data_IF_706871096027
#
_entry.id   IF_706871096027
#
_cell.length_a   1.000
_cell.length_b   1.000
_cell.length_c   1.000
_cell.angle_alpha   90.00
_cell.angle_beta   90.00
_cell.angle_gamma   90.00
#
_symmetry.space_group_name_H-M   'P 1'
#
loop_
_entity.id
_entity.type
_entity.pdbx_description
1 polymer ?
#
# COMPACT_ATOMS: atom_id res chain seq x y z
N UNK A 1 25.00 5.50 -0.84
CA UNK A 1 23.91 5.16 -0.10
C UNK A 1 23.44 3.20 -0.34
N UNK A 2 21.97 3.66 0.37
CA UNK A 2 21.77 2.18 -0.11
C UNK A 2 21.21 2.02 -1.43
N UNK A 3 20.96 0.72 -1.60
CA UNK A 3 20.55 0.03 -2.98
C UNK A 3 19.12 -0.53 -2.99
N UNK A 4 18.12 0.47 -3.56
CA UNK A 4 17.23 0.28 -3.41
C UNK A 4 16.04 0.25 -4.47
N UNK A 5 15.00 -0.83 -4.73
CA UNK A 5 13.99 -0.75 -5.68
C UNK A 5 12.59 0.09 -5.36
N UNK A 6 12.11 0.94 -6.02
CA UNK A 6 12.39 0.22 -7.81
C UNK A 6 13.62 1.38 -7.96
N UNK A 7 14.11 1.17 -10.01
CA UNK A 7 14.89 2.10 -9.89
C UNK A 7 14.84 2.06 -11.69
N UNK A 8 13.82 3.40 -12.07
CA UNK A 8 14.00 4.03 -13.64
C UNK A 8 15.43 3.76 -13.93
N UNK A 9 15.46 3.18 -15.06
CA UNK A 9 17.11 3.00 -15.52
C UNK A 9 17.02 3.77 -17.38
N UNK A 10 17.60 4.41 -17.63
CA UNK A 10 18.15 4.76 -18.88
C UNK A 10 18.93 3.51 -19.66
N UNK A 11 18.16 3.11 -20.30
CA UNK A 11 18.93 1.90 -21.48
C UNK A 11 19.83 2.83 -22.39
N UNK A 12 19.92 4.48 -22.72
CA UNK A 12 20.64 4.64 -23.93
C UNK A 12 21.88 5.31 -22.88
N UNK A 13 21.77 6.18 -22.22
CA UNK A 13 23.20 6.73 -21.52
C UNK A 13 23.55 5.16 -20.14
N UNK A 14 22.69 4.45 -19.89
CA UNK A 14 23.27 3.52 -19.12
C UNK A 14 23.04 3.99 -17.99
N UNK A 15 22.40 4.83 -17.17
CA UNK A 15 22.24 5.89 -15.97
C UNK A 15 20.97 5.16 -14.85
N UNK A 16 20.55 5.63 -13.90
CA UNK A 16 19.75 5.42 -13.45
C UNK A 16 18.76 7.18 -13.24
N UNK A 17 17.44 7.04 -13.82
CA UNK A 17 16.98 8.40 -13.84
C UNK A 17 16.35 8.66 -12.55
N UNK A 18 15.97 7.63 -11.70
CA UNK A 18 15.22 7.89 -10.38
C UNK A 18 14.76 6.66 -9.73
N UNK A 19 15.20 6.59 -8.17
CA UNK A 19 14.90 5.50 -7.56
C UNK A 19 14.12 6.15 -6.22
N UNK A 20 13.07 6.86 -6.52
CA UNK A 20 12.24 7.40 -5.79
C UNK A 20 10.96 7.08 -6.27
N UNK A 21 10.05 6.47 -5.67
CA UNK A 21 8.56 5.24 -6.07
C UNK A 21 7.69 6.90 -6.07
N UNK A 22 7.79 7.27 -5.14
CA UNK A 22 6.90 8.99 -5.46
C UNK A 22 6.75 9.64 -6.66
N UNK A 23 8.31 9.79 -7.11
CA UNK A 23 8.37 10.74 -8.27
C UNK A 23 8.20 9.73 -9.31
N UNK A 24 8.73 8.33 -9.61
CA UNK A 24 8.81 7.60 -10.99
C UNK A 24 6.76 7.28 -11.20
N UNK A 25 6.29 7.31 -9.68
CA UNK A 25 4.39 7.45 -10.16
C UNK A 25 4.04 8.67 -11.24
N UNK A 26 4.67 9.81 -10.65
CA UNK A 26 4.21 11.03 -11.49
C UNK A 26 4.68 11.60 -12.62
N UNK A 27 5.97 10.65 -12.84
CA UNK A 27 6.50 10.31 -14.39
C UNK A 27 6.00 9.69 -14.74
N UNK A 28 5.36 8.56 -14.32
CA UNK A 28 4.45 7.58 -15.26
C UNK A 28 2.98 8.30 -15.50
N UNK A 29 2.06 8.81 -14.61
CA UNK A 29 1.17 9.69 -15.10
C UNK A 29 1.07 10.27 -16.20
N UNK A 30 1.84 11.09 -16.47
CA UNK A 30 1.70 12.17 -17.25
C UNK A 30 2.63 12.32 -18.60
N UNK A 31 3.81 11.70 -18.38
CA UNK A 31 5.29 12.05 -18.90
C UNK A 31 5.31 10.80 -20.25
N UNK A 32 4.07 10.51 -20.72
CA UNK A 32 3.74 9.42 -21.69
C UNK A 32 2.40 9.53 -22.13
N UNK A 33 1.62 10.50 -21.68
CA UNK A 33 0.57 10.85 -22.91
C UNK A 33 0.61 10.48 -23.69
N UNK A 34 1.13 11.34 -24.88
CA UNK A 34 1.62 10.59 -26.21
C UNK A 34 1.63 9.50 -27.03
N UNK A 35 1.79 8.58 -25.76
CA UNK A 35 1.52 7.03 -25.81
C UNK A 35 0.73 6.18 -25.66
N UNK A 36 -0.15 6.78 -24.37
CA UNK A 36 -0.78 6.34 -23.04
C UNK A 36 -2.56 6.95 -23.41
N UNK A 37 -3.18 6.79 -22.66
CA UNK A 37 -4.58 7.05 -22.27
C UNK A 37 -4.75 8.22 -21.13
N UNK A 38 -4.57 9.63 -22.01
CA UNK A 38 -4.79 10.71 -21.27
C UNK A 38 -5.89 11.05 -20.26
N UNK A 39 -6.96 9.85 -20.51
CA UNK A 39 -8.19 10.27 -19.73
C UNK A 39 -8.16 9.55 -17.94
N UNK A 40 -6.78 8.99 -17.68
CA UNK A 40 -6.52 8.70 -16.79
C UNK A 40 -5.23 9.12 -16.00
N UNK A 41 -5.94 10.04 -15.22
CA UNK A 41 -5.15 10.69 -14.56
C UNK A 41 -5.03 10.14 -12.94
N UNK A 42 -4.11 9.96 -12.09
CA UNK A 42 -3.76 9.50 -10.97
C UNK A 42 -3.65 11.12 -9.73
N UNK A 43 -2.88 11.97 -10.17
CA UNK A 43 -2.86 13.39 -9.55
C UNK A 43 -3.55 14.38 -10.41
N UNK A 44 -4.06 14.97 -10.54
CA UNK A 44 -5.41 15.64 -11.33
C UNK A 44 -5.27 17.03 -10.35
N UNK A 45 -4.81 17.85 -11.17
CA UNK A 45 -4.75 19.45 -10.31
C UNK A 45 -5.59 19.49 -9.52
N UNK A 46 -7.48 19.49 -9.89
CA UNK A 46 -8.41 20.00 -8.37
C UNK A 46 -8.35 19.21 -7.40
N UNK A 47 -7.41 17.97 -7.17
CA UNK A 47 -6.93 16.64 -6.45
C UNK A 47 -5.78 17.40 -5.46
N UNK A 48 -5.29 17.91 -5.96
CA UNK A 48 -3.24 17.73 -5.63
C UNK A 48 -3.44 17.95 -4.07
N UNK A 49 -3.92 18.92 -3.37
CA UNK A 49 -3.80 19.26 -2.30
C UNK A 49 -4.52 18.43 -0.94
N UNK A 50 -5.34 17.67 -1.47
CA UNK A 50 -5.79 16.43 -1.22
C UNK A 50 -5.27 15.03 -1.12
N UNK A 51 -5.17 14.81 -2.05
CA UNK A 51 -3.86 13.70 -2.61
C UNK A 51 -2.33 13.69 -1.81
N UNK A 52 -2.01 15.24 -1.62
CA UNK A 52 -0.51 15.46 -0.70
C UNK A 52 -0.97 15.16 0.37
N UNK A 53 -2.23 15.92 1.39
CA UNK A 53 -2.70 15.51 2.89
C UNK A 53 -2.57 14.37 2.75
N UNK A 54 -3.18 13.58 2.39
CA UNK A 54 -3.62 11.86 2.48
C UNK A 54 -2.28 10.95 2.38
N UNK A 55 -1.28 11.31 1.58
CA UNK A 55 -0.22 10.69 0.81
C UNK A 55 0.79 10.90 1.89
N UNK A 56 0.78 12.13 3.11
CA UNK A 56 1.49 12.79 4.05
C UNK A 56 1.12 11.65 5.16
N UNK A 57 -0.19 11.86 5.05
CA UNK A 57 -0.45 10.53 6.71
C UNK A 57 -0.21 8.96 6.54
N UNK A 58 -0.76 8.69 4.84
CA UNK A 58 -0.67 7.12 5.29
C UNK A 58 0.49 7.03 4.83
N UNK A 59 1.61 7.84 4.64
CA UNK A 59 3.03 7.57 4.53
C UNK A 59 3.74 7.26 5.77
N UNK A 60 3.45 8.54 7.01
CA UNK A 60 4.12 8.37 7.61
C UNK A 60 3.51 7.41 9.28
N UNK A 61 2.01 7.17 8.93
CA UNK A 61 1.47 6.56 9.92
C UNK A 61 1.24 5.21 9.48
N UNK A 62 1.34 4.81 8.26
CA UNK A 62 0.62 3.49 7.78
C UNK A 62 2.25 2.62 6.62
N UNK A 63 2.39 3.11 6.10
CA UNK A 63 3.32 2.75 5.17
C UNK A 63 4.88 2.71 5.50
N UNK A 64 5.07 3.47 6.18
CA UNK A 64 6.49 3.56 7.15
C UNK A 64 6.15 3.25 8.52
N UNK A 65 5.47 3.44 8.97
CA UNK A 65 4.65 2.99 10.50
C UNK A 65 4.66 1.10 10.48
N UNK A 66 4.37 0.73 9.77
CA UNK A 66 4.38 -0.56 9.99
C UNK A 66 6.33 -1.35 10.01
N UNK A 67 7.15 -0.38 8.99
CA UNK A 67 8.00 -0.49 9.71
C UNK A 67 9.00 -0.05 11.00
N UNK A 68 8.80 0.92 11.27
CA UNK A 68 8.63 1.64 12.86
C UNK A 68 8.12 0.29 13.88
N UNK A 69 7.38 -0.23 13.98
CA UNK A 69 6.65 -1.53 14.48
C UNK A 69 7.87 -2.50 14.33
N UNK A 70 8.07 -2.91 13.00
CA UNK A 70 8.74 -4.34 12.93
C UNK A 70 10.31 -4.12 13.54
N UNK A 71 11.20 -2.68 13.19
CA UNK A 71 12.37 -2.67 13.46
C UNK A 71 12.71 -1.96 14.91
N UNK A 72 11.42 -1.43 15.56
CA UNK A 72 11.26 -0.87 17.34
C UNK A 72 12.65 -1.59 17.72
N UNK A 73 13.42 -0.77 18.55
CA UNK A 73 14.79 -1.11 19.39
C UNK A 73 14.34 -0.77 20.57
N UNK A 74 13.51 -0.37 21.14
CA UNK A 74 12.61 -0.53 22.42
C UNK A 74 10.92 -1.09 22.44
N UNK A 75 10.42 -1.38 23.74
CA UNK A 75 9.37 -1.26 23.94
C UNK A 75 8.18 -0.35 24.01
N UNK A 76 8.88 0.87 23.89
CA UNK A 76 8.23 2.28 24.27
C UNK A 76 8.25 2.63 22.54
N UNK A 77 9.03 2.37 21.79
CA UNK A 77 8.96 3.10 20.42
C UNK A 77 8.32 1.99 19.48
N UNK A 78 7.94 0.56 19.89
CA UNK A 78 6.70 -0.16 19.59
C UNK A 78 5.78 -0.07 19.48
N UNK A 79 5.22 0.55 21.02
CA UNK A 79 4.11 0.91 21.16
C UNK A 79 3.51 2.02 20.47
N UNK A 80 4.72 3.25 20.71
CA UNK A 80 3.93 4.40 20.06
C UNK A 80 3.71 4.65 18.41
N UNK A 81 4.55 3.68 17.57
CA UNK A 81 4.26 3.10 16.27
C UNK A 81 3.24 2.27 16.36
N UNK A 82 2.64 0.93 17.04
CA UNK A 82 1.95 0.26 16.96
C UNK A 82 0.11 1.26 17.01
N UNK A 83 0.18 1.73 18.34
CA UNK A 83 -0.73 2.52 18.67
C UNK A 83 -0.80 3.91 17.71
N UNK A 84 0.17 4.67 17.18
CA UNK A 84 -0.35 5.17 15.44
C UNK A 84 -0.82 4.75 14.49
N UNK A 85 -0.08 3.51 13.85
CA UNK A 85 -0.46 2.59 12.97
C UNK A 85 -1.99 2.04 13.03
N UNK A 86 -2.47 2.03 13.79
CA UNK A 86 -3.89 1.33 14.50
C UNK A 86 -5.23 2.30 14.50
N UNK A 87 -4.59 3.72 15.15
CA UNK A 87 -5.57 4.80 14.69
C UNK A 87 -5.26 5.53 13.62
N UNK A 88 -4.65 5.09 12.78
CA UNK A 88 -4.96 5.45 11.26
C UNK A 88 -5.68 4.49 10.53
N UNK A 89 -5.41 3.12 10.64
CA UNK A 89 -6.37 2.13 10.23
C UNK A 89 -7.56 2.82 10.77
N UNK A 90 -7.68 2.88 12.24
CA UNK A 90 -9.37 3.24 12.55
C UNK A 90 -9.88 4.82 11.86
N UNK A 91 -8.88 5.46 11.45
CA UNK A 91 -9.15 6.95 10.35
C UNK A 91 -10.04 6.43 8.72
N UNK A 92 -9.19 5.70 8.08
CA UNK A 92 -8.92 5.22 7.16
C UNK A 92 -10.31 4.34 7.32
N UNK A 93 -10.54 3.40 7.67
CA UNK A 93 -11.89 2.64 8.00
C UNK A 93 -12.86 3.59 8.09
N UNK A 94 -12.88 4.64 8.81
CA UNK A 94 -14.28 5.49 8.93
C UNK A 94 -14.54 6.72 7.96
N UNK A 95 -12.87 6.67 6.90
CA UNK A 95 -13.69 7.59 5.51
C UNK A 95 -13.84 6.59 4.97
N UNK A 96 -13.32 5.35 4.41
CA UNK A 96 -14.00 4.70 3.71
C UNK A 96 -15.44 3.67 3.83
N UNK A 97 -15.63 4.06 5.32
CA UNK A 97 -17.31 3.95 4.92
C UNK A 97 -18.32 4.90 4.62
N UNK A 98 -18.25 5.73 3.89
CA UNK A 98 -18.78 7.04 3.33
C UNK A 98 -18.09 7.11 1.98
N UNK A 99 -17.07 6.81 1.04
CA UNK A 99 -16.30 6.73 0.40
C UNK A 99 -15.70 5.65 -0.36
N UNK A 100 -15.64 5.41 -1.87
CA UNK A 100 -15.22 4.64 -2.60
C UNK A 100 -13.78 4.59 -2.10
N UNK A 101 -12.84 5.54 -2.49
CA UNK A 101 -11.55 5.76 -2.58
C UNK A 101 -10.97 6.88 -1.55
N UNK A 102 -9.68 7.16 -1.22
CA UNK A 102 -9.55 7.93 -0.74
C UNK A 102 -9.57 9.31 -0.69
N UNK A 103 -9.63 9.59 -1.87
CA UNK A 103 -9.87 11.02 -2.17
C UNK A 103 -11.17 11.13 -3.36
N UNK A 104 -12.09 11.93 -2.95
CA UNK A 104 -13.46 11.85 -3.65
C UNK A 104 -13.39 10.51 -3.81
N UNK A 105 -14.50 10.29 -5.09
CA UNK A 105 -15.17 9.04 -6.22
C UNK A 105 -14.27 8.33 -6.51
N UNK A 106 -12.71 9.31 -7.12
CA UNK A 106 -11.99 8.63 -7.74
C UNK A 106 -10.80 8.04 -7.27
N UNK A 107 -10.44 6.94 -8.31
CA UNK A 107 -9.10 6.34 -7.75
C UNK A 107 -7.86 7.18 -7.98
N UNK A 108 -7.03 7.35 -7.09
CA UNK A 108 -5.82 8.32 -7.09
C UNK A 108 -4.64 7.85 -7.02
N UNK A 109 -3.11 8.43 -6.96
CA UNK A 109 -1.78 7.51 -6.37
C UNK A 109 -2.51 7.38 -4.96
N UNK A 110 -2.78 8.08 -4.23
CA UNK A 110 -2.95 7.77 -2.83
C UNK A 110 -3.87 6.47 -2.63
N UNK A 111 -4.56 5.98 -3.39
CA UNK A 111 -5.19 4.73 -3.50
C UNK A 111 -3.71 3.69 -3.76
N UNK A 112 -3.34 4.21 -4.40
CA UNK A 112 -2.07 3.57 -5.64
C UNK A 112 -0.93 3.50 -4.60
N UNK A 113 -0.72 3.97 -3.30
CA UNK A 113 0.27 4.25 -2.33
C UNK A 113 -0.13 3.30 -0.94
N UNK A 114 -1.35 3.37 -1.21
CA UNK A 114 -2.05 2.52 0.58
C UNK A 114 -2.13 0.94 0.03
N UNK A 115 -2.45 0.87 -1.15
CA UNK A 115 -2.91 -1.02 -1.66
C UNK A 115 -1.26 -1.64 -1.10
N UNK A 116 -0.43 -1.52 -1.85
CA UNK A 116 0.89 -2.56 -1.40
C UNK A 116 1.03 -2.34 0.13
N UNK A 117 0.91 -1.43 1.43
CA UNK A 117 0.75 -1.83 2.57
C UNK A 117 -0.38 -3.19 2.86
N UNK A 118 -1.66 -2.57 2.43
CA UNK A 118 -2.36 -3.37 2.87
C UNK A 118 -2.67 -4.77 2.24
N UNK A 119 -2.18 -5.18 1.37
CA UNK A 119 -2.30 -6.62 0.16
C UNK A 119 -1.13 -7.19 1.07
N UNK A 120 -0.14 -6.80 1.62
CA UNK A 120 1.17 -7.39 2.47
C UNK A 120 0.61 -7.68 3.77
N UNK A 121 -0.22 -6.74 4.61
CA UNK A 121 -0.43 -6.86 6.15
C UNK A 121 -0.79 -7.82 6.96
N UNK A 122 -1.82 -8.76 6.44
CA UNK A 122 -2.19 -9.73 7.26
C UNK A 122 -0.89 -10.84 6.87
N UNK A 123 -0.32 -10.90 5.32
CA UNK A 123 0.14 -12.22 4.82
C UNK A 123 2.13 -12.12 5.89
N UNK A 124 2.11 -10.11 6.30
CA UNK A 124 3.50 -10.43 6.82
C UNK A 124 3.92 -9.77 8.12
N UNK A 125 3.09 -8.16 7.82
CA UNK A 125 3.25 -7.05 8.79
C UNK A 125 2.41 -7.74 10.14
N UNK A 126 1.20 -8.09 10.06
CA UNK A 126 0.48 -8.55 11.35
C UNK A 126 1.14 -9.27 11.76
N UNK A 127 2.15 -10.36 11.56
CA UNK A 127 2.97 -11.12 11.84
C UNK A 127 3.95 -11.15 12.64
N UNK A 128 5.29 -10.92 11.44
CA UNK A 128 6.48 -10.53 11.31
C UNK A 128 6.80 -9.23 12.28
N UNK A 129 6.11 -7.87 11.75
CA UNK A 129 6.49 -6.80 12.32
C UNK A 129 5.56 -6.83 13.41
N UNK A 130 4.56 -7.59 14.05
CA UNK A 130 4.07 -7.68 14.88
C UNK A 130 2.86 -6.25 15.44
N UNK A 131 2.46 -6.00 14.05
CA UNK A 131 0.99 -5.58 13.87
C UNK A 131 0.01 -6.14 14.17
N UNK A 132 -0.44 -6.20 15.24
CA UNK A 132 -1.04 -7.76 15.53
C UNK A 132 -2.76 -7.29 15.84
N UNK A 133 -2.75 -5.97 16.46
CA UNK A 133 -4.27 -5.48 17.16
C UNK A 133 -5.44 -6.33 16.09
N UNK A 134 -5.18 -6.02 14.98
CA UNK A 134 -6.37 -6.57 14.13
C UNK A 134 -6.15 -6.42 12.59
N UNK A 135 -6.19 -7.73 11.72
CA UNK A 135 -6.22 -8.07 10.68
C UNK A 135 -6.20 -7.06 9.41
N UNK A 136 -6.64 -6.78 7.95
CA UNK A 136 -6.95 -6.06 7.26
C UNK A 136 -8.51 -6.97 6.74
N UNK A 137 -8.64 -8.20 6.91
CA UNK A 137 -9.67 -8.65 6.90
C UNK A 137 -10.88 -8.56 8.11
N UNK A 138 -10.04 -8.10 9.29
CA UNK A 138 -11.15 -8.16 10.23
C UNK A 138 -12.21 -6.36 9.70
N UNK A 139 -11.56 -5.52 9.16
CA UNK A 139 -12.26 -4.29 8.99
C UNK A 139 -12.86 -3.90 7.73
N UNK A 140 -14.40 -3.79 8.10
CA UNK A 140 -15.12 -4.41 6.84
C UNK A 140 -14.76 -3.34 5.59
N UNK A 141 -14.33 -1.98 5.87
CA UNK A 141 -13.98 -1.35 4.24
C UNK A 141 -13.01 -1.26 4.60
N UNK A 142 -11.78 -1.71 4.90
CA UNK A 142 -10.44 -1.76 4.13
C UNK A 142 -10.39 -3.14 3.41
N UNK A 143 -11.17 -3.69 3.83
CA UNK A 143 -10.85 -5.99 3.12
C UNK A 143 -11.53 -5.01 2.27
N UNK A 144 -12.99 -4.36 1.84
CA UNK A 144 -13.56 -4.51 0.75
C UNK A 144 -13.02 -3.74 -0.22
N UNK A 145 -12.37 -2.38 0.35
CA UNK A 145 -11.49 -1.62 -0.29
C UNK A 145 -10.35 -2.62 -0.79
N UNK A 146 -9.32 -2.78 -0.38
CA UNK A 146 -8.40 -3.83 -0.69
C UNK A 146 -8.77 -4.66 -2.11
N UNK A 147 -9.86 -5.88 -2.00
CA UNK A 147 -10.59 -6.19 -2.44
C UNK A 147 -10.77 -5.43 -3.77
N UNK A 148 -11.38 -4.56 -4.22
CA UNK A 148 -12.11 -3.51 -5.47
C UNK A 148 -10.45 -3.39 -5.91
N UNK A 149 -9.84 -2.56 -5.23
CA UNK A 149 -8.44 -2.53 -6.22
C UNK A 149 -7.88 -3.55 -6.35
N UNK A 150 -7.64 -5.02 -5.64
CA UNK A 150 -6.94 -5.78 -6.21
C UNK A 150 -8.05 -6.56 -7.35
N UNK A 151 -9.38 -6.48 -7.58
CA UNK A 151 -9.51 -6.55 -8.72
C UNK A 151 -10.14 -5.82 -9.78
N UNK A 152 -9.02 -4.79 -9.74
CA UNK A 152 -8.87 -4.11 -10.89
C UNK A 152 -8.06 -4.74 -12.28
N UNK A 153 -8.39 -5.02 -13.80
CA UNK A 153 -7.64 -5.60 -14.53
C UNK A 153 -6.65 -5.30 -13.88
N UNK A 154 -5.49 -5.85 -14.38
CA UNK A 154 -4.35 -6.26 -14.37
C UNK A 154 -3.46 -6.17 -12.72
N UNK A 155 -4.43 -5.76 -11.92
CA UNK A 155 -3.80 -5.56 -10.11
C UNK A 155 -3.06 -6.92 -10.15
N UNK A 156 -4.16 -7.84 -9.97
CA UNK A 156 -4.05 -9.04 -9.17
C UNK A 156 -2.37 -10.06 -9.55
N UNK A 157 -2.27 -9.57 -10.92
CA UNK A 157 -1.01 -9.79 -11.49
C UNK A 157 0.06 -9.41 -11.22
N UNK A 158 0.31 -8.18 -10.29
CA UNK A 158 1.56 -7.60 -9.78
C UNK A 158 1.56 -8.00 -8.32
N UNK A 159 0.43 -9.00 -8.20
CA UNK A 159 1.13 -9.50 -6.22
C UNK A 159 1.41 -10.61 -6.28
N UNK A 160 2.62 -10.77 -6.19
CA UNK A 160 3.38 -12.26 -5.85
C UNK A 160 3.44 -12.73 -4.43
N UNK A 161 2.35 -13.05 -4.07
CA UNK A 161 2.59 -14.01 -2.76
C UNK A 161 3.84 -14.41 -1.92
N UNK A 162 3.74 -15.44 -2.95
CA UNK A 162 4.93 -16.58 -2.16
C UNK A 162 6.37 -15.62 -2.26
N UNK A 163 6.47 -14.76 -3.15
CA UNK A 163 7.63 -13.75 -3.20
C UNK A 163 7.66 -12.81 -2.36
N UNK A 164 6.76 -12.00 -1.96
CA UNK A 164 6.54 -11.19 -0.69
C UNK A 164 6.94 -11.64 0.29
N UNK A 165 6.67 -12.89 0.81
CA UNK A 165 6.37 -13.56 1.99
C UNK A 165 8.13 -14.42 1.96
N UNK A 166 8.27 -14.58 0.95
CA UNK A 166 9.65 -15.25 0.90
C UNK A 166 10.95 -13.82 1.38
N UNK A 167 10.95 -12.58 1.00
CA UNK A 167 11.52 -11.32 0.84
C UNK A 167 11.19 -10.93 1.77
N UNK A 168 10.66 -11.23 3.29
CA UNK A 168 10.13 -10.51 4.74
C UNK A 168 11.01 -11.72 5.46
N UNK A 169 10.14 -12.48 5.15
CA UNK A 169 10.51 -14.16 6.45
C UNK A 169 12.14 -14.48 6.35
N UNK A 170 12.19 -14.55 4.69
CA UNK A 170 13.37 -15.68 4.64
C UNK A 170 14.63 -14.16 4.15
N UNK A 171 14.29 -12.90 4.07
CA UNK A 171 15.22 -12.03 3.57
C UNK A 171 15.76 -11.22 5.28
N UNK A 172 14.91 -11.41 5.78
CA UNK A 172 14.85 -10.13 7.29
C UNK A 172 15.72 -11.07 8.34
N UNK A 173 16.77 -11.73 8.44
CA UNK A 173 17.29 -12.78 9.16
C UNK A 173 17.20 -12.31 10.81
N UNK A 174 17.56 -10.94 11.09
CA UNK A 174 17.50 -9.79 12.25
C UNK A 174 16.27 -9.79 12.60
N UNK A 175 15.23 -10.16 12.15
CA UNK A 175 13.68 -10.33 12.61
C UNK A 175 13.12 -11.80 12.18
N UNK A 176 13.41 -12.87 12.12
CA UNK A 176 13.39 -14.23 12.23
C UNK A 176 14.36 -14.67 11.30
N UNK A 177 15.18 -15.18 12.69
CA UNK A 177 16.55 -15.81 12.77
C UNK A 177 16.35 -17.36 12.12
N UNK A 178 15.02 -17.78 11.98
CA UNK A 178 14.70 -19.47 11.33
C UNK A 178 14.78 -19.24 9.59
N UNK A 179 14.46 -18.27 9.18
CA UNK A 179 13.94 -18.04 7.85
C UNK A 179 13.19 -18.64 7.65
N UNK A 180 12.10 -19.35 8.11
CA UNK A 180 10.90 -20.15 8.15
C UNK A 180 10.13 -19.22 7.66
N UNK A 181 9.29 -19.88 6.91
CA UNK A 181 7.83 -18.68 5.74
C UNK A 181 7.09 -19.62 6.31
N UNK A 182 5.83 -18.80 7.28
CA UNK A 182 4.19 -19.45 7.44
C UNK A 182 3.28 -19.86 5.94
N UNK A 183 3.02 -20.86 6.93
CA UNK A 183 2.08 -21.43 5.43
C UNK A 183 0.75 -20.34 5.53
N UNK A 184 0.42 -20.05 6.64
CA UNK A 184 -0.94 -19.17 6.24
C UNK A 184 -0.39 -17.59 6.36
N UNK A 185 -1.92 -17.10 6.25
CA UNK A 185 -3.04 -16.80 6.30
C UNK A 185 -3.55 -17.67 5.31
N UNK A 186 -4.83 -18.03 5.12
CA UNK A 186 -5.91 -18.10 3.60
C UNK A 186 -5.80 -16.72 3.45
N UNK A 187 -5.95 -16.32 2.30
CA UNK A 187 -6.29 -15.03 1.45
C UNK A 187 -7.18 -15.39 0.22
N UNK A 188 -7.95 -14.16 0.47
CA UNK A 188 -9.19 -14.73 -1.17
C UNK A 188 -9.27 -12.66 -1.47
N UNK A 189 -8.30 -12.69 -1.77
CA UNK A 189 -8.36 -11.23 -2.53
C UNK A 189 -9.75 -11.20 -3.40
N UNK A 190 -10.03 -12.08 -4.06
CA UNK A 190 -11.11 -12.39 -5.28
C UNK A 190 -12.61 -12.29 -4.38
N UNK A 191 -12.87 -12.47 -3.65
CA UNK A 191 -14.03 -12.50 -2.77
C UNK A 191 -14.65 -11.32 -3.30
N UNK A 192 -16.26 -11.02 -3.27
CA UNK A 192 -16.87 -10.05 -4.40
C UNK A 192 -16.86 -9.04 -2.95
N UNK A 193 -16.71 -8.07 -2.87
CA UNK A 193 -16.63 -6.50 -2.17
C UNK A 193 -17.92 -5.53 -2.96
N UNK A 194 -18.22 -4.98 -1.63
CA UNK A 194 -19.74 -4.15 -1.46
C UNK A 194 -18.92 -2.88 -2.01
N UNK A 195 -18.05 -2.40 -2.23
CA UNK A 195 -18.00 -0.81 -3.01
C UNK A 195 -18.39 -0.43 -3.56
N UNK A 196 -18.86 -1.18 -4.82
CA UNK A 196 -20.01 -0.33 -5.76
C UNK A 196 -21.34 0.51 -4.90
N UNK A 197 -21.51 0.01 -3.93
CA UNK A 197 -22.53 0.72 -3.39
C UNK A 197 -22.42 2.44 -3.06
N UNK A 198 -20.65 2.77 -3.63
CA UNK A 198 -20.66 3.95 -3.19
C UNK A 198 -20.60 4.45 -4.85
N UNK A 199 -20.63 3.74 -5.66
CA UNK A 199 -21.26 4.94 -7.48
C UNK A 199 -21.96 5.98 -7.47
N UNK A 200 -21.87 6.52 -7.51
CA UNK A 200 -23.01 7.78 -7.83
C UNK A 200 -23.69 7.06 -9.31
N UNK A 201 -25.13 7.14 -9.16
CA UNK A 201 -26.16 6.97 -10.03
C UNK A 201 -25.91 8.13 -11.14
N UNK A 202 -25.08 7.29 -12.50
CA UNK A 202 -25.51 7.92 -13.64
C UNK A 202 -26.72 8.81 -14.01
#
# INVERSE_FOLDING_TARGET
GRATVPVLWDRKRRTIVNNESSEIVRMLNSEFDEFGNTAVDLYPETLRNAIDAINDFIYQSINDGVYRCGFAKSQQAYETSFRRLFAAFDEIEQRLGHQRYLVDDRFTEADLRLFPTLVRFDAVYYSHFKCNLQRITDYHNLSNYLRDIYQMPGVAQTVDMPGIKLGYYGGMRNLNPSGIIPLGPELDFSAPHDRGQFAKVA
#
